data_IF_488970140743
#
_entry.id   IF_488970140743
#
_cell.length_a   1.000
_cell.length_b   1.000
_cell.length_c   1.000
_cell.angle_alpha   90.00
_cell.angle_beta   90.00
_cell.angle_gamma   90.00
#
_symmetry.space_group_name_H-M   'P 1'
#
loop_
_entity.id
_entity.type
_entity.pdbx_description
1 polymer ?
#
# COMPACT_ATOMS: atom_id res chain seq x y z
N UNK A 1 15.10 59.24 34.65
CA UNK A 1 16.21 58.95 34.74
C UNK A 1 16.62 57.94 34.81
N UNK A 2 17.39 57.32 33.73
CA UNK A 2 18.16 56.13 33.27
C UNK A 2 18.07 54.79 33.92
N UNK A 3 17.04 54.09 33.39
CA UNK A 3 17.67 53.27 32.51
C UNK A 3 18.41 51.81 32.89
N UNK A 4 17.93 50.71 32.75
CA UNK A 4 18.62 49.53 32.45
C UNK A 4 17.59 48.03 32.48
N UNK A 5 17.18 48.04 30.94
CA UNK A 5 17.02 46.44 30.98
C UNK A 5 17.80 45.62 30.92
N UNK A 6 17.70 44.66 31.14
CA UNK A 6 18.36 42.95 30.57
C UNK A 6 17.27 41.91 31.06
N UNK A 7 16.73 41.58 29.60
CA UNK A 7 17.21 41.04 28.21
C UNK A 7 17.14 39.99 27.80
N UNK A 8 15.68 38.96 27.42
CA UNK A 8 15.46 37.48 27.05
C UNK A 8 16.11 36.71 26.27
N UNK A 9 17.12 35.89 26.68
CA UNK A 9 17.72 35.31 26.15
C UNK A 9 16.89 34.28 25.88
N UNK A 10 16.46 33.88 24.59
CA UNK A 10 16.02 32.39 24.16
C UNK A 10 16.97 31.64 23.79
N UNK A 11 17.47 30.72 24.62
CA UNK A 11 18.42 29.50 24.37
C UNK A 11 17.84 28.31 22.89
N UNK A 12 18.37 29.07 21.81
CA UNK A 12 17.65 28.21 20.68
C UNK A 12 18.54 26.64 20.50
N UNK A 13 18.09 25.57 20.79
CA UNK A 13 18.59 24.92 20.99
C UNK A 13 18.67 23.85 19.71
N UNK A 14 19.39 24.34 19.22
CA UNK A 14 19.81 23.66 17.25
C UNK A 14 20.31 22.05 17.36
N UNK A 15 19.21 21.39 17.63
CA UNK A 15 19.41 19.83 17.56
C UNK A 15 19.46 19.54 16.21
N UNK A 16 20.92 19.72 15.62
CA UNK A 16 21.28 18.67 14.05
C UNK A 16 20.97 17.02 14.06
N UNK A 17 19.99 16.91 13.56
CA UNK A 17 20.08 15.48 13.53
C UNK A 17 20.26 15.18 12.00
N UNK A 18 21.53 14.82 12.01
CA UNK A 18 22.14 14.18 10.85
C UNK A 18 21.79 12.96 10.95
N UNK A 19 21.26 11.80 10.08
CA UNK A 19 20.75 11.02 9.91
C UNK A 19 21.40 9.91 8.69
N UNK A 20 22.62 9.23 8.54
CA UNK A 20 23.46 9.03 7.51
C UNK A 20 22.45 7.85 7.36
N UNK A 21 22.03 7.77 6.38
CA UNK A 21 21.10 6.47 5.54
C UNK A 21 22.42 5.28 5.00
N UNK A 22 22.68 3.94 5.53
CA UNK A 22 23.48 3.17 4.97
C UNK A 22 21.77 1.92 4.04
N UNK A 23 21.54 2.19 3.28
CA UNK A 23 20.73 1.23 3.00
C UNK A 23 21.73 -0.39 2.35
N UNK A 24 20.97 -1.42 2.61
CA UNK A 24 20.42 -1.98 1.53
C UNK A 24 20.15 -3.84 1.80
N UNK A 25 19.19 -4.68 1.12
CA UNK A 25 19.57 -5.85 0.65
C UNK A 25 18.38 -6.75 1.87
N UNK A 26 17.59 -7.91 1.70
CA UNK A 26 16.90 -7.74 0.38
C UNK A 26 15.62 -8.62 0.85
N UNK A 27 15.01 -8.82 -0.30
CA UNK A 27 12.96 -9.20 -0.49
C UNK A 27 13.97 -10.54 -0.57
N UNK A 28 13.46 -11.80 -0.89
CA UNK A 28 13.55 -13.47 -1.17
C UNK A 28 14.37 -14.12 -0.17
N UNK A 29 13.39 -14.94 0.21
CA UNK A 29 13.89 -16.83 0.72
C UNK A 29 12.94 -16.95 1.77
N UNK A 30 11.26 -16.58 1.79
CA UNK A 30 10.49 -17.53 2.73
C UNK A 30 9.59 -18.62 2.87
N UNK A 31 10.28 -19.55 1.73
CA UNK A 31 10.12 -20.68 1.30
C UNK A 31 11.49 -21.97 1.14
N UNK A 32 12.02 -22.35 1.64
CA UNK A 32 12.42 -23.12 2.29
C UNK A 32 13.37 -22.98 3.46
N UNK A 33 13.19 -23.24 4.89
CA UNK A 33 13.78 -23.97 5.95
C UNK A 33 12.99 -24.59 7.26
N UNK A 34 12.00 -25.78 7.14
CA UNK A 34 11.46 -26.55 7.76
C UNK A 34 11.09 -27.31 7.52
N UNK A 35 11.78 -28.45 7.28
CA UNK A 35 12.04 -29.84 7.16
C UNK A 35 13.58 -30.32 7.24
N UNK A 36 13.72 -31.45 8.21
CA UNK A 36 14.84 -32.32 8.33
C UNK A 36 16.21 -31.59 8.42
N UNK A 37 15.97 -31.83 9.82
CA UNK A 37 17.45 -31.74 10.98
C UNK A 37 17.43 -33.60 10.74
N UNK A 38 18.20 -34.08 10.48
CA UNK A 38 18.91 -35.38 10.43
C UNK A 38 20.30 -36.20 9.60
N UNK A 39 21.44 -36.75 10.59
CA UNK A 39 22.05 -37.34 9.99
C UNK A 39 23.13 -37.57 8.71
N UNK A 40 24.40 -37.54 9.14
CA UNK A 40 25.21 -38.60 9.02
C UNK A 40 25.74 -38.83 6.94
N UNK A 41 27.32 -38.75 7.29
CA UNK A 41 28.11 -39.36 6.35
C UNK A 41 28.60 -39.95 5.33
N UNK A 42 29.49 -39.96 4.61
CA UNK A 42 29.87 -40.54 3.38
C UNK A 42 30.48 -39.84 2.36
N UNK A 43 31.43 -39.17 1.77
CA UNK A 43 32.95 -40.19 1.50
C UNK A 43 32.54 -40.45 -0.24
N UNK A 44 33.50 -40.03 -0.84
CA UNK A 44 34.15 -40.23 -2.31
C UNK A 44 33.48 -40.26 -3.29
N UNK A 45 34.17 -40.15 -4.61
CA UNK A 45 33.61 -40.19 -5.80
C UNK A 45 34.45 -39.90 -6.90
N UNK A 46 35.50 -39.93 -7.70
CA UNK A 46 36.17 -38.92 -8.85
C UNK A 46 36.39 -39.85 -9.89
N UNK A 47 36.81 -39.08 -10.90
CA UNK A 47 36.72 -38.98 -12.59
C UNK A 47 35.92 -39.68 -13.24
N UNK A 48 35.95 -38.84 -14.83
CA UNK A 48 36.50 -37.94 -15.19
C UNK A 48 35.02 -37.36 -16.50
N UNK A 49 35.12 -37.21 -17.56
CA UNK A 49 36.83 -36.56 -18.51
C UNK A 49 36.53 -35.47 -19.04
N UNK A 50 37.82 -35.20 -19.88
CA UNK A 50 37.84 -34.32 -21.75
C UNK A 50 37.31 -32.66 -21.43
N UNK A 51 38.07 -32.05 -22.17
CA UNK A 51 37.98 -30.70 -22.20
C UNK A 51 38.03 -30.12 -23.77
N UNK A 52 37.23 -29.02 -24.45
CA UNK A 52 37.24 -28.12 -25.34
C UNK A 52 37.93 -28.47 -26.50
N UNK A 53 37.33 -27.87 -27.70
CA UNK A 53 36.94 -26.73 -27.62
C UNK A 53 35.69 -25.85 -28.90
N UNK A 54 35.09 -24.67 -28.27
CA UNK A 54 34.45 -23.55 -29.35
C UNK A 54 33.23 -24.09 -30.05
N UNK A 55 32.41 -23.33 -29.88
CA UNK A 55 31.59 -22.38 -30.61
C UNK A 55 31.31 -20.85 -29.49
N UNK A 56 31.66 -19.42 -29.81
CA UNK A 56 31.23 -18.55 -29.20
C UNK A 56 29.98 -18.15 -29.53
N UNK A 57 28.68 -18.04 -28.80
CA UNK A 57 27.48 -17.70 -29.46
C UNK A 57 27.30 -16.41 -29.58
N UNK A 58 26.98 -15.87 -30.58
CA UNK A 58 26.82 -13.94 -30.77
C UNK A 58 25.71 -13.82 -29.43
N UNK A 59 25.53 -12.34 -29.20
CA UNK A 59 24.46 -12.02 -28.22
C UNK A 59 22.93 -11.86 -28.80
N UNK A 60 22.30 -12.37 -28.49
CA UNK A 60 20.79 -12.24 -29.09
C UNK A 60 20.54 -10.50 -28.76
N UNK A 61 20.24 -10.01 -29.87
CA UNK A 61 19.92 -8.51 -30.07
C UNK A 61 18.42 -8.29 -29.22
N UNK A 62 18.41 -7.75 -28.25
CA UNK A 62 17.11 -7.43 -27.44
C UNK A 62 16.49 -6.72 -28.37
N UNK A 63 15.00 -7.24 -28.35
CA UNK A 63 14.19 -6.51 -29.35
C UNK A 63 13.13 -5.13 -28.56
N UNK A 64 13.86 -3.94 -29.34
CA UNK A 64 13.62 -3.26 -28.54
C UNK A 64 11.92 -3.25 -27.88
N UNK A 65 11.30 -3.15 -27.00
CA UNK A 65 9.98 -2.95 -26.38
C UNK A 65 9.46 -1.63 -27.22
N UNK A 66 8.36 -1.49 -27.29
CA UNK A 66 7.74 -0.69 -28.16
C UNK A 66 7.42 0.63 -27.05
N UNK A 67 7.74 1.53 -27.72
CA UNK A 67 7.37 3.12 -27.01
C UNK A 67 5.60 2.77 -26.28
N UNK A 68 5.58 3.27 -24.99
CA UNK A 68 4.11 3.34 -24.82
C UNK A 68 3.33 4.27 -25.06
N UNK A 69 1.70 3.78 -25.58
CA UNK A 69 1.25 4.11 -26.39
C UNK A 69 0.69 4.97 -25.36
N UNK A 70 0.23 6.85 -25.75
CA UNK A 70 -0.68 7.34 -24.92
C UNK A 70 -1.99 7.21 -24.99
N UNK A 71 -1.92 6.17 -24.56
CA UNK A 71 -3.92 5.57 -24.38
C UNK A 71 -3.63 4.33 -23.53
N UNK A 72 -3.71 5.33 -22.11
CA UNK A 72 -4.51 4.20 -21.03
C UNK A 72 -5.20 3.64 -21.75
N UNK A 73 -5.50 2.24 -20.99
CA UNK A 73 -6.77 1.09 -21.33
C UNK A 73 -7.60 1.53 -21.05
N UNK A 74 -9.04 1.60 -21.46
CA UNK A 74 -10.01 2.16 -20.80
C UNK A 74 -11.08 0.90 -20.75
N UNK A 75 -9.90 1.06 -19.19
CA UNK A 75 -10.98 -0.24 -18.33
C UNK A 75 -12.19 -0.20 -18.01
N UNK A 76 -13.43 -1.06 -17.76
CA UNK A 76 -14.52 -0.71 -17.29
C UNK A 76 -14.56 -0.20 -15.85
N UNK A 77 -14.93 0.76 -15.60
CA UNK A 77 -15.07 1.39 -13.82
C UNK A 77 -15.82 -0.16 -12.59
N UNK A 78 -15.42 0.37 -11.87
CA UNK A 78 -16.54 -0.86 -10.31
C UNK A 78 -17.86 0.07 -10.98
N UNK A 79 -18.37 -0.98 -10.71
CA UNK A 79 -19.85 -1.39 -11.61
C UNK A 79 -20.90 -0.25 -10.57
N UNK A 80 -21.27 0.70 -10.88
CA UNK A 80 -22.22 1.51 -10.04
C UNK A 80 -21.34 3.21 -9.44
N UNK A 81 -22.02 3.87 -8.97
CA UNK A 81 -21.70 4.89 -8.85
C UNK A 81 -21.00 4.07 -7.13
N UNK A 82 -19.16 5.13 -6.61
CA UNK A 82 -19.41 4.36 -5.23
C UNK A 82 -19.59 5.69 -4.21
N UNK A 83 -19.29 4.98 -3.24
CA UNK A 83 -18.88 6.29 -1.94
C UNK A 83 -18.15 6.66 -1.39
N UNK A 84 -18.21 8.00 -1.75
CA UNK A 84 -16.41 8.53 -0.88
C UNK A 84 -16.63 7.62 0.96
N UNK A 85 -15.63 7.12 0.73
CA UNK A 85 -15.33 6.35 2.15
C UNK A 85 -15.55 6.87 3.10
N UNK A 86 -15.29 8.24 3.49
CA UNK A 86 -15.41 8.97 4.75
C UNK A 86 -16.60 9.93 4.63
N UNK A 87 -17.15 9.58 6.21
CA UNK A 87 -18.67 10.63 6.38
C UNK A 87 -18.11 11.79 6.62
N UNK A 88 -19.39 12.61 5.52
CA UNK A 88 -19.12 14.34 5.66
C UNK A 88 -18.28 15.11 4.78
N UNK A 89 -17.44 14.02 3.86
CA UNK A 89 -16.25 14.40 3.11
C UNK A 89 -17.01 14.66 1.28
N UNK A 90 -17.21 15.67 0.59
CA UNK A 90 -17.97 15.78 -0.81
C UNK A 90 -16.92 15.59 -1.57
N UNK A 91 -17.19 15.17 -3.11
CA UNK A 91 -16.33 15.50 -4.29
C UNK A 91 -15.48 17.06 -4.15
N UNK A 92 -15.86 17.79 -3.80
CA UNK A 92 -14.89 18.74 -3.88
C UNK A 92 -14.01 19.32 -2.77
N UNK A 93 -14.34 18.50 -1.62
CA UNK A 93 -13.75 18.01 -0.60
C UNK A 93 -11.74 17.63 -0.93
N UNK A 94 -11.90 16.42 -1.66
CA UNK A 94 -10.64 15.40 -1.96
C UNK A 94 -9.74 16.40 -3.23
N UNK A 95 -8.65 15.61 -2.63
CA UNK A 95 -7.23 15.96 -3.48
C UNK A 95 -7.01 14.75 -4.28
N UNK A 96 -6.30 14.40 -5.43
CA UNK A 96 -5.73 13.56 -6.20
C UNK A 96 -4.37 13.32 -5.92
N UNK A 97 -4.27 12.44 -5.35
CA UNK A 97 -3.18 12.55 -4.40
C UNK A 97 -2.21 10.63 -5.08
N UNK A 98 -2.51 10.37 -6.08
CA UNK A 98 -2.65 8.53 -6.45
C UNK A 98 -1.26 8.67 -6.75
N UNK A 99 -0.41 9.79 -7.75
CA UNK A 99 0.63 9.97 -8.17
C UNK A 99 1.84 10.51 -7.32
N UNK A 100 1.24 10.60 -5.74
CA UNK A 100 2.28 11.50 -4.97
C UNK A 100 3.51 10.87 -4.77
N UNK A 101 4.76 10.90 -4.40
CA UNK A 101 5.71 10.05 -4.17
C UNK A 101 5.56 10.04 -2.68
N UNK A 102 6.33 8.96 -2.62
CA UNK A 102 6.57 8.09 -1.04
C UNK A 102 7.26 7.72 -0.62
N UNK A 103 8.15 7.45 0.64
CA UNK A 103 9.49 7.27 1.08
C UNK A 103 10.45 7.94 0.07
N UNK A 104 10.27 9.54 0.20
CA UNK A 104 11.05 10.08 -0.50
C UNK A 104 11.08 10.56 -2.09
N UNK A 105 10.53 9.32 -2.80
CA UNK A 105 10.81 9.66 -4.30
C UNK A 105 10.72 8.17 -4.47
N UNK A 106 10.69 6.96 -3.79
CA UNK A 106 11.33 5.42 -4.08
C UNK A 106 10.11 5.18 -4.56
N UNK A 107 9.01 5.45 -4.21
CA UNK A 107 8.03 4.94 -3.99
C UNK A 107 6.25 5.74 -5.16
N UNK A 108 5.37 5.06 -5.69
CA UNK A 108 4.06 5.83 -5.94
C UNK A 108 2.91 5.68 -4.59
N UNK A 109 2.12 6.49 -4.90
CA UNK A 109 1.29 6.66 -3.87
C UNK A 109 0.30 4.97 -3.95
N UNK A 110 -0.35 5.32 -5.06
CA UNK A 110 -1.24 4.20 -5.54
C UNK A 110 -2.42 4.39 -4.99
N UNK A 111 -3.13 5.09 -4.62
CA UNK A 111 -4.43 5.19 -3.58
C UNK A 111 -4.86 6.47 -3.42
N UNK A 112 -5.84 6.92 -2.71
CA UNK A 112 -6.15 8.38 -2.37
C UNK A 112 -5.98 8.42 -0.88
N UNK A 113 -5.41 9.51 -0.23
CA UNK A 113 -5.52 10.10 1.40
C UNK A 113 -6.70 11.05 1.58
N UNK A 114 -7.72 10.65 2.24
CA UNK A 114 -8.89 11.36 2.21
C UNK A 114 -8.61 11.89 3.94
N UNK A 115 -8.33 13.14 3.85
CA UNK A 115 -8.15 13.64 5.54
C UNK A 115 -9.17 14.05 5.97
N UNK A 116 -9.51 13.49 7.11
CA UNK A 116 -11.05 14.03 8.34
C UNK A 116 -10.16 13.39 9.56
N UNK A 117 -10.97 13.96 10.64
CA UNK A 117 -10.42 13.90 12.27
C UNK A 117 -10.61 12.26 12.50
N UNK A 118 -9.50 12.38 13.31
CA UNK A 118 -9.64 11.07 13.94
C UNK A 118 -11.35 11.01 14.34
N UNK A 119 -11.19 9.29 14.75
CA UNK A 119 -12.49 9.48 15.21
C UNK A 119 -13.69 9.58 14.19
N UNK A 120 -13.80 9.90 12.72
CA UNK A 120 -14.39 10.28 11.57
C UNK A 120 -14.89 8.87 10.88
N UNK A 121 -15.99 8.55 10.68
CA UNK A 121 -16.58 7.21 10.64
C UNK A 121 -16.46 6.79 9.08
N UNK A 122 -15.94 5.34 9.00
CA UNK A 122 -15.54 5.10 7.25
C UNK A 122 -16.67 4.19 6.89
N UNK A 123 -17.07 4.19 5.90
CA UNK A 123 -17.90 3.54 5.66
C UNK A 123 -17.55 2.73 4.26
N UNK A 124 -18.53 1.22 3.86
CA UNK A 124 -17.95 1.11 2.48
C UNK A 124 -18.29 1.77 1.11
N UNK A 125 -17.12 1.91 0.47
CA UNK A 125 -17.25 2.68 -0.75
C UNK A 125 -18.13 1.99 -2.52
N UNK A 126 -18.23 0.57 -1.89
CA UNK A 126 -19.17 -0.25 -2.48
C UNK A 126 -19.51 -1.35 -1.89
N UNK A 127 -20.66 -1.82 -2.62
CA UNK A 127 -20.71 -3.45 -1.88
C UNK A 127 -19.95 -4.29 -2.07
N UNK A 128 -19.86 -5.56 -1.47
CA UNK A 128 -18.80 -6.44 -1.13
C UNK A 128 -18.65 -7.46 -0.20
N UNK A 129 -17.99 -8.57 -0.22
CA UNK A 129 -17.06 -9.43 1.27
C UNK A 129 -16.09 -8.90 1.55
N UNK A 130 -15.92 -8.86 2.87
CA UNK A 130 -15.07 -8.56 3.78
C UNK A 130 -14.13 -9.50 3.72
N UNK A 131 -13.11 -9.48 2.87
CA UNK A 131 -12.16 -10.88 2.87
C UNK A 131 -11.04 -10.84 3.53
N UNK A 132 -10.50 -9.48 4.18
CA UNK A 132 -9.26 -9.51 5.11
C UNK A 132 -9.82 -8.10 6.10
N UNK A 133 -9.56 -8.39 7.28
CA UNK A 133 -9.37 -7.51 8.41
C UNK A 133 -7.61 -7.82 8.95
N UNK A 134 -6.94 -7.23 8.90
CA UNK A 134 -5.38 -7.24 9.26
C UNK A 134 -4.93 -6.26 9.67
N UNK A 135 -3.86 -6.20 10.49
CA UNK A 135 -2.31 -5.52 10.75
C UNK A 135 -2.01 -5.43 10.04
N UNK A 136 -0.96 -4.65 9.62
CA UNK A 136 -0.13 -4.54 8.19
C UNK A 136 0.61 -3.75 9.03
N UNK A 137 1.84 -4.50 9.28
CA UNK A 137 3.35 -3.67 9.72
C UNK A 137 4.15 -3.26 8.72
N UNK A 138 3.06 -2.98 7.23
CA UNK A 138 4.15 -2.50 6.61
C UNK A 138 3.81 -0.94 6.26
N UNK A 139 3.47 -0.55 7.38
CA UNK A 139 2.84 1.00 7.60
C UNK A 139 1.51 1.13 7.25
N UNK A 140 0.51 0.14 6.71
CA UNK A 140 -0.60 0.50 6.95
C UNK A 140 -1.53 0.43 8.34
N UNK A 141 -0.80 -0.29 9.02
CA UNK A 141 -1.72 -0.10 10.68
C UNK A 141 -2.88 -1.07 10.53
N UNK A 142 -3.98 -0.46 11.26
CA UNK A 142 -5.63 -1.23 10.81
C UNK A 142 -6.11 -1.37 10.18
N UNK A 143 -6.05 -2.54 9.46
CA UNK A 143 -6.62 -2.63 7.90
C UNK A 143 -8.24 -3.73 7.19
N UNK A 144 -8.86 -2.83 6.13
CA UNK A 144 -9.86 -3.69 6.13
C UNK A 144 -10.01 -3.69 4.33
N UNK A 145 -10.06 -4.88 3.62
CA UNK A 145 -10.14 -5.63 2.35
C UNK A 145 -11.54 -6.02 2.06
N UNK A 146 -12.16 -5.45 1.17
CA UNK A 146 -13.80 -5.70 0.82
C UNK A 146 -13.88 -5.81 -1.01
N UNK A 147 -14.00 -7.29 -0.90
CA UNK A 147 -13.72 -8.21 -2.46
C UNK A 147 -14.90 -7.59 -2.90
N UNK A 148 -15.22 -7.03 -3.80
CA UNK A 148 -16.63 -7.30 -4.92
C UNK A 148 -17.01 -8.30 -5.39
N UNK A 149 -18.44 -8.31 -5.39
CA UNK A 149 -19.32 -9.19 -6.11
C UNK A 149 -18.89 -10.15 -6.98
N UNK A 150 -18.40 -9.17 -8.27
CA UNK A 150 -17.97 -9.90 -9.35
C UNK A 150 -16.40 -10.60 -8.97
N UNK A 151 -15.95 -9.94 -7.89
CA UNK A 151 -14.34 -10.62 -7.83
C UNK A 151 -12.84 -9.91 -7.89
N UNK A 152 -13.38 -8.76 -9.06
CA UNK A 152 -13.03 -7.97 -10.19
C UNK A 152 -12.19 -6.84 -9.38
N UNK A 153 -12.28 -6.49 -8.11
CA UNK A 153 -12.21 -4.92 -7.54
C UNK A 153 -12.01 -5.62 -5.83
N UNK A 154 -10.80 -4.96 -5.63
CA UNK A 154 -10.63 -5.11 -4.09
C UNK A 154 -10.30 -3.57 -3.73
N UNK A 155 -11.33 -3.28 -2.73
CA UNK A 155 -11.88 -1.57 -1.95
C UNK A 155 -10.27 -2.11 -0.52
N UNK A 156 -9.88 -1.48 -0.72
CA UNK A 156 -8.61 -1.51 0.86
C UNK A 156 -8.41 0.27 1.22
N UNK A 157 -8.77 -0.15 3.18
CA UNK A 157 -9.14 0.79 3.76
C UNK A 157 -7.83 1.05 5.03
N UNK A 158 -6.92 1.75 5.09
CA UNK A 158 -5.82 1.50 6.09
C UNK A 158 -5.67 2.94 7.01
N UNK A 159 -5.01 3.10 7.66
CA UNK A 159 -4.51 3.68 8.99
C UNK A 159 -6.03 4.31 9.70
N UNK A 160 -6.71 2.84 9.67
CA UNK A 160 -8.09 2.89 10.25
C UNK A 160 -7.65 3.40 11.88
N UNK A 161 -8.50 3.71 13.17
CA UNK A 161 -8.41 3.66 14.60
C UNK A 161 -8.67 2.38 15.21
N UNK A 162 -10.20 1.91 14.87
CA UNK A 162 -10.99 0.55 15.06
C UNK A 162 -11.99 0.77 13.52
N UNK A 163 -12.24 -0.79 13.57
CA UNK A 163 -13.27 -1.57 13.24
C UNK A 163 -14.53 -1.23 13.66
N UNK A 164 -15.41 -1.23 12.95
CA UNK A 164 -16.95 -1.69 13.67
C UNK A 164 -17.07 -2.50 14.60
N UNK A 165 -17.34 -2.04 15.55
CA UNK A 165 -17.70 -3.34 16.48
C UNK A 165 -18.14 -5.09 15.58
N UNK A 166 -18.94 -4.65 14.33
CA UNK A 166 -20.15 -5.74 13.97
C UNK A 166 -19.17 -6.85 12.81
N UNK A 167 -18.20 -5.57 12.00
CA UNK A 167 -17.61 -6.01 10.90
C UNK A 167 -16.93 -7.46 11.45
N UNK A 168 -16.81 -8.07 10.21
CA UNK A 168 -16.15 -9.83 10.34
C UNK A 168 -15.87 -9.96 8.77
N UNK A 169 -14.62 -10.69 8.88
CA UNK A 169 -14.08 -11.53 7.56
C UNK A 169 -15.67 -12.37 7.20
N UNK A 170 -15.35 -12.63 6.48
CA UNK A 170 -16.89 -13.18 5.63
C UNK A 170 -18.43 -12.15 5.48
N UNK A 171 -18.28 -11.30 6.20
CA UNK A 171 -19.70 -10.35 5.90
C UNK A 171 -19.56 -9.99 4.36
N UNK A 172 -21.27 -10.16 4.15
CA UNK A 172 -21.70 -9.36 2.72
C UNK A 172 -21.75 -8.21 3.69
N UNK A 173 -21.38 -6.79 3.08
CA UNK A 173 -21.94 -5.47 3.13
C UNK A 173 -22.43 -4.92 1.72
N UNK A 174 -23.09 -3.79 1.91
CA UNK A 174 -23.69 -2.81 1.49
C UNK A 174 -23.01 -1.54 1.24
N UNK A 175 -23.00 -0.94 0.36
CA UNK A 175 -22.42 0.07 0.02
C UNK A 175 -22.80 1.55 0.94
N UNK A 176 -21.89 1.97 1.81
CA UNK A 176 -22.34 2.66 2.87
C UNK A 176 -22.59 2.39 4.28
N UNK A 177 -22.53 0.53 3.83
CA UNK A 177 -22.17 0.18 5.63
C UNK A 177 -20.76 0.53 6.59
N UNK A 178 -21.02 0.30 7.87
CA UNK A 178 -20.04 0.75 8.46
C UNK A 178 -19.04 -0.18 8.26
N UNK A 179 -17.18 0.54 7.92
CA UNK A 179 -16.44 -0.10 8.23
C UNK A 179 -15.35 0.11 9.68
N UNK A 180 -15.08 1.19 10.11
CA UNK A 180 -14.56 1.63 11.09
C UNK A 180 -14.48 3.18 11.31
N UNK A 181 -13.53 3.62 11.50
CA UNK A 181 -13.16 5.08 12.01
C UNK A 181 -11.50 5.63 11.46
N UNK A 182 -11.48 6.76 10.72
CA UNK A 182 -10.61 7.13 10.20
C UNK A 182 -9.62 6.88 12.00
N UNK A 183 -8.30 7.19 11.36
CA UNK A 183 -7.13 6.98 12.75
C UNK A 183 -6.03 7.36 12.10
N UNK A 184 -5.08 6.96 12.13
CA UNK A 184 -3.40 7.48 12.14
C UNK A 184 -2.37 5.82 12.63
N UNK A 185 -3.10 5.15 11.91
CA UNK A 185 -2.24 3.52 12.59
C UNK A 185 -1.14 3.54 11.59
N UNK A 186 -0.39 2.51 12.05
CA UNK A 186 0.79 2.08 10.77
C UNK A 186 1.95 3.27 10.59
N UNK A 187 1.21 4.01 9.44
CA UNK A 187 2.82 5.11 9.21
C UNK A 187 2.17 6.56 8.94
N UNK A 188 0.91 6.74 9.29
CA UNK A 188 0.40 7.93 9.17
C UNK A 188 0.40 9.12 10.52
N UNK A 189 0.57 9.70 10.57
CA UNK A 189 0.72 10.79 11.62
C UNK A 189 -0.58 11.27 11.88
N UNK A 190 -0.53 11.52 13.34
CA UNK A 190 -1.54 11.96 14.25
C UNK A 190 -1.83 13.33 14.18
N UNK A 191 -0.72 14.34 13.58
CA UNK A 191 -1.02 15.81 13.12
C UNK A 191 -1.85 15.82 11.34
N UNK A 192 -1.54 14.59 11.02
CA UNK A 192 -2.72 14.36 9.80
C UNK A 192 -2.96 13.29 9.76
N UNK A 193 -4.21 13.16 10.63
CA UNK A 193 -5.19 11.49 10.35
C UNK A 193 -6.28 11.42 9.15
N UNK A 194 -6.48 10.61 8.13
CA UNK A 194 -6.81 9.77 7.29
C UNK A 194 -6.92 8.59 6.91
N UNK A 195 -7.97 8.75 6.34
CA UNK A 195 -8.28 7.44 5.29
C UNK A 195 -7.45 7.20 3.69
N UNK A 196 -6.58 6.53 4.09
CA UNK A 196 -5.95 6.05 3.35
C UNK A 196 -6.64 5.04 1.76
N UNK A 197 -7.31 5.32 0.97
CA UNK A 197 -7.85 4.06 0.23
C UNK A 197 -7.89 4.04 -0.71
N UNK A 198 -7.63 2.72 -1.26
CA UNK A 198 -7.28 2.47 -2.49
C UNK A 198 -8.09 1.55 -3.41
N UNK A 199 -8.09 1.03 -4.26
CA UNK A 199 -8.60 0.30 -5.52
C UNK A 199 -7.96 -0.68 -6.62
N UNK A 200 -7.94 -1.45 -6.25
CA UNK A 200 -6.99 -2.84 -6.81
C UNK A 200 -7.81 -3.01 -8.10
N UNK A 201 -7.61 -3.09 -9.05
CA UNK A 201 -8.18 -4.45 -10.50
C UNK A 201 -7.48 -5.80 -9.89
N UNK A 202 -8.41 -6.93 -10.43
CA UNK A 202 -8.10 -8.27 -9.64
C UNK A 202 -8.39 -8.90 -10.94
N UNK A 203 -7.33 -9.68 -10.91
CA UNK A 203 -7.42 -10.47 -12.08
C UNK A 203 -7.86 -12.37 -10.93
N UNK A 204 -8.44 -13.36 -12.06
CA UNK A 204 -9.01 -15.02 -11.80
C UNK A 204 -7.95 -15.26 -10.84
N UNK A 205 -8.29 -15.39 -9.34
CA UNK A 205 -7.41 -16.04 -8.54
C UNK A 205 -6.32 -15.42 -7.55
N UNK A 206 -6.18 -13.85 -8.23
CA UNK A 206 -5.44 -13.29 -6.92
C UNK A 206 -5.93 -13.05 -5.62
N UNK A 207 -4.66 -13.38 -4.96
CA UNK A 207 -5.12 -12.90 -3.40
C UNK A 207 -5.45 -11.84 -2.88
N UNK A 208 -6.03 -11.31 -1.44
CA UNK A 208 -6.28 -10.37 -1.31
C UNK A 208 -5.48 -9.25 -1.43
N UNK A 209 -4.11 -9.58 -1.23
CA UNK A 209 -3.26 -8.46 -0.90
C UNK A 209 -2.76 -8.17 -2.43
N UNK A 210 -3.41 -8.48 -3.78
CA UNK A 210 -2.24 -8.72 -4.92
C UNK A 210 -3.16 -7.38 -5.64
N UNK A 211 -3.50 -7.52 -7.53
CA UNK A 211 -4.25 -7.23 -7.73
C UNK A 211 -3.27 -5.28 -8.76
N UNK A 212 -3.80 -4.73 -9.42
CA UNK A 212 -3.37 -3.20 -10.18
C UNK A 212 -3.90 -2.03 -9.52
N UNK A 213 -3.17 -1.24 -8.78
CA UNK A 213 -4.03 0.12 -8.57
C UNK A 213 -4.61 0.76 -9.84
N UNK A 214 -5.54 1.10 -9.36
CA UNK A 214 -6.53 1.98 -10.38
C UNK A 214 -6.71 3.50 -9.85
N UNK A 215 -6.77 4.99 -10.31
CA UNK A 215 -7.28 5.87 -9.37
C UNK A 215 -8.66 6.16 -8.94
N UNK A 216 -8.21 6.03 -7.69
CA UNK A 216 -9.44 6.07 -6.93
C UNK A 216 -10.55 7.73 -7.02
N UNK A 217 -9.62 8.43 -7.49
CA UNK A 217 -10.22 10.27 -7.54
C UNK A 217 -11.31 10.34 -8.53
N UNK A 218 -11.03 10.23 -9.90
CA UNK A 218 -12.10 10.03 -10.74
C UNK A 218 -13.07 9.31 -10.93
N UNK A 219 -12.88 8.30 -9.72
CA UNK A 219 -14.64 7.60 -9.16
C UNK A 219 -14.88 8.05 -8.04
N UNK A 220 -14.23 8.81 -6.96
CA UNK A 220 -15.03 9.25 -6.22
C UNK A 220 -15.85 10.50 -6.69
N UNK A 221 -15.19 11.55 -7.20
CA UNK A 221 -15.86 12.40 -7.99
C UNK A 221 -16.99 12.71 -9.10
N UNK A 222 -17.20 11.75 -9.37
CA UNK A 222 -18.27 11.31 -10.49
C UNK A 222 -19.88 12.23 -10.00
#
# INVERSE_FOLDING_TARGET
MNDATPGWRQTTKTIAVTAVVTSALWIVAGAYLYVNSGGDFGVAGSHGDAVAPTEAAAPAAARARPAPSNREPVYPSPSGRLTIPVAGVRPGDLVDTFTQARAGGERVHDAIDIMAADGTPVVAAAPGTVEKLYFSEGGGGITAYIRSPDRRWMYYYAHLEAYDPNLKEGDSISRGAPIGLVGHSGNASAEGPHLHFAINRMEQGEDWWAGTPVNPYPLLTR
#
